data_IF_801674069852
#
_entry.id   IF_801674069852
#
_cell.length_a   1.000
_cell.length_b   1.000
_cell.length_c   1.000
_cell.angle_alpha   90.00
_cell.angle_beta   90.00
_cell.angle_gamma   90.00
#
_symmetry.space_group_name_H-M   'P 1'
#
loop_
_entity.id
_entity.type
_entity.pdbx_description
1 polymer ?
#
# COMPACT_ATOMS: atom_id res chain seq x y z
N UNK A 1 35.73 6.60 10.51
CA UNK A 1 35.19 5.50 9.47
C UNK A 1 34.16 4.66 9.18
N UNK A 2 33.70 4.08 11.05
CA UNK A 2 32.66 3.07 11.02
C UNK A 2 31.17 3.41 10.11
N UNK A 3 30.78 4.79 10.48
CA UNK A 3 29.71 5.26 9.44
C UNK A 3 29.21 5.05 8.21
N UNK A 4 30.71 5.12 7.09
CA UNK A 4 30.67 4.50 5.97
C UNK A 4 30.08 3.62 5.36
N UNK A 5 30.84 2.48 6.10
CA UNK A 5 29.98 0.74 5.94
C UNK A 5 29.12 0.54 6.39
N UNK A 6 27.72 1.16 6.95
CA UNK A 6 26.35 1.30 7.30
C UNK A 6 25.48 1.80 6.07
N UNK A 7 26.22 3.10 5.24
CA UNK A 7 25.69 3.35 4.22
C UNK A 7 25.74 2.44 2.76
N UNK A 8 27.47 2.16 2.58
CA UNK A 8 27.46 1.22 1.64
C UNK A 8 27.07 -0.05 1.81
N UNK A 9 26.64 -0.81 2.96
CA UNK A 9 25.45 -1.86 3.29
C UNK A 9 24.19 -1.57 2.84
N UNK A 10 23.40 -0.57 3.06
CA UNK A 10 22.69 -0.44 2.44
C UNK A 10 22.59 0.18 1.27
N UNK A 11 23.32 0.47 0.12
CA UNK A 11 23.39 0.57 -0.95
C UNK A 11 23.32 -1.14 -1.67
N UNK A 12 24.04 -1.95 -1.19
CA UNK A 12 24.13 -2.94 -1.64
C UNK A 12 22.56 -4.13 -1.55
N UNK A 13 21.98 -3.42 -0.80
CA UNK A 13 20.55 -4.49 -0.88
C UNK A 13 20.00 -3.76 -1.85
N UNK A 14 20.09 -2.58 -2.58
CA UNK A 14 19.71 -1.71 -3.94
C UNK A 14 20.16 -2.69 -4.99
N UNK A 15 21.06 -3.28 -5.20
CA UNK A 15 21.34 -4.13 -6.35
C UNK A 15 20.56 -5.59 -6.32
N UNK A 16 19.87 -6.21 -5.59
CA UNK A 16 19.44 -7.20 -6.24
C UNK A 16 17.61 -7.77 -6.03
N UNK A 17 16.99 -6.40 -6.16
CA UNK A 17 15.53 -6.57 -6.60
C UNK A 17 15.48 -6.63 -7.95
N UNK A 18 15.95 -7.76 -8.75
CA UNK A 18 15.01 -8.31 -9.96
C UNK A 18 15.00 -9.46 -9.73
N UNK A 19 13.47 -10.05 -9.19
CA UNK A 19 12.82 -10.78 -8.78
C UNK A 19 11.43 -10.52 -8.39
N UNK A 20 10.69 -11.10 -9.44
CA UNK A 20 9.19 -10.82 -9.10
C UNK A 20 8.85 -9.37 -8.81
N UNK A 21 8.76 -8.37 -9.00
CA UNK A 21 8.12 -7.32 -8.28
C UNK A 21 6.73 -7.55 -7.47
N UNK A 22 6.43 -7.42 -6.20
CA UNK A 22 4.98 -7.15 -5.82
C UNK A 22 4.94 -5.91 -6.51
N UNK A 23 3.51 -6.13 -7.07
CA UNK A 23 2.34 -4.64 -8.11
C UNK A 23 2.15 -3.89 -6.94
N UNK A 24 3.29 -2.71 -7.17
CA UNK A 24 3.34 -2.10 -5.96
C UNK A 24 1.75 -1.28 -6.25
N UNK A 25 1.24 -1.27 -6.89
CA UNK A 25 0.04 -0.65 -7.72
C UNK A 25 -1.16 -1.31 -6.63
N UNK A 26 -0.86 -2.73 -6.20
CA UNK A 26 -1.90 -3.64 -5.25
C UNK A 26 -1.71 -3.64 -4.24
N UNK A 27 -0.83 -2.91 -3.44
CA UNK A 27 -0.93 -2.52 -1.94
C UNK A 27 -1.28 -1.18 -1.56
N UNK A 28 -1.40 -0.37 -2.45
CA UNK A 28 -1.15 1.10 -2.48
C UNK A 28 -2.61 1.12 -2.03
N UNK A 29 -3.38 2.02 -1.19
CA UNK A 29 -4.17 2.60 -0.20
C UNK A 29 -4.51 2.01 1.13
N UNK A 30 -5.42 1.85 1.68
CA UNK A 30 -6.09 1.32 3.11
C UNK A 30 -6.01 -0.40 3.19
N UNK A 31 -5.78 -0.65 4.23
CA UNK A 31 -6.04 -1.93 4.39
C UNK A 31 -6.91 -1.82 6.09
N UNK A 32 -7.85 -2.63 6.17
CA UNK A 32 -8.67 -2.76 7.56
C UNK A 32 -7.99 -4.32 8.14
N UNK A 33 -8.18 -4.83 8.98
CA UNK A 33 -8.33 -5.63 9.63
C UNK A 33 -9.45 -6.41 10.30
N UNK A 34 -9.63 -8.02 10.09
CA UNK A 34 -11.17 -8.41 9.83
C UNK A 34 -10.92 -8.65 11.37
N UNK A 35 -9.78 -8.84 12.09
CA UNK A 35 -9.90 -9.60 13.59
C UNK A 35 -9.49 -8.55 14.99
N UNK A 36 -9.01 -7.38 14.27
CA UNK A 36 -8.74 -6.35 15.06
C UNK A 36 -9.28 -4.89 14.96
N UNK A 37 -10.38 -4.28 15.67
CA UNK A 37 -10.97 -3.51 14.86
C UNK A 37 -10.33 -1.68 15.10
N UNK A 38 -9.10 -1.87 15.47
CA UNK A 38 -7.94 -1.06 15.61
C UNK A 38 -6.89 -1.45 14.32
N UNK A 39 -6.67 -2.00 13.93
CA UNK A 39 -5.79 -2.80 13.06
C UNK A 39 -6.02 -2.32 11.41
N UNK A 40 -5.36 -1.01 11.44
CA UNK A 40 -5.11 -0.45 9.80
C UNK A 40 -3.70 -0.74 9.21
N UNK A 41 -3.55 -0.73 7.86
CA UNK A 41 -2.23 -0.23 7.07
C UNK A 41 -2.60 0.17 6.47
N UNK A 42 -1.86 1.47 5.78
CA UNK A 42 -1.66 2.60 5.23
C UNK A 42 -0.50 2.53 4.17
N UNK A 43 -0.71 2.01 2.68
CA UNK A 43 0.14 2.37 1.51
C UNK A 43 -0.29 3.27 1.06
N UNK A 44 0.96 4.54 0.87
CA UNK A 44 1.38 5.42 0.25
C UNK A 44 2.63 5.52 -0.90
N UNK A 45 2.39 5.08 -1.93
CA UNK A 45 3.72 5.22 -3.10
C UNK A 45 4.85 4.50 -1.67
N UNK A 46 5.81 4.89 -2.03
CA UNK A 46 7.02 4.15 -1.15
C UNK A 46 6.73 3.99 0.60
N UNK A 47 5.31 4.67 1.04
CA UNK A 47 5.83 4.83 3.13
C UNK A 47 4.57 4.08 3.49
N UNK A 48 4.80 3.56 4.34
CA UNK A 48 3.64 2.51 5.39
C UNK A 48 3.67 3.46 6.38
N UNK A 49 1.91 3.27 7.28
CA UNK A 49 1.61 3.59 8.42
C UNK A 49 0.68 2.53 8.72
N UNK A 50 1.27 1.73 9.98
CA UNK A 50 0.79 0.61 10.44
C UNK A 50 -0.40 1.39 11.85
N UNK A 51 -1.64 1.61 11.72
CA UNK A 51 -2.02 2.15 12.49
C UNK A 51 -2.44 3.60 12.19
N UNK A 52 -3.78 4.29 12.38
CA UNK A 52 -4.18 5.35 11.97
C UNK A 52 -3.10 6.62 12.67
N UNK A 53 -3.09 6.83 13.78
CA UNK A 53 -1.95 7.35 14.57
C UNK A 53 -0.39 7.25 14.65
N UNK A 54 -0.33 6.07 13.57
CA UNK A 54 1.24 5.62 13.43
C UNK A 54 2.00 6.37 12.36
N UNK A 55 3.11 6.82 12.73
CA UNK A 55 3.84 7.92 11.56
C UNK A 55 4.13 7.00 10.45
N UNK A 56 4.07 7.54 9.37
CA UNK A 56 4.25 7.19 8.06
C UNK A 56 6.02 6.52 7.97
N UNK A 57 6.70 5.83 7.65
CA UNK A 57 7.58 4.99 7.54
C UNK A 57 7.64 4.60 5.79
N UNK A 58 9.33 5.07 5.34
CA UNK A 58 9.83 4.50 4.47
C UNK A 58 10.29 3.28 4.28
N UNK A 59 9.36 2.14 3.26
CA UNK A 59 9.23 0.37 3.57
C UNK A 59 10.24 -0.05 1.95
N UNK A 60 10.58 -1.42 2.35
CA UNK A 60 11.02 -1.74 0.81
C UNK A 60 10.10 -2.98 1.19
N UNK A 61 10.37 -3.66 -0.21
CA UNK A 61 9.39 -4.88 -0.74
C UNK A 61 10.05 -5.98 -0.91
N UNK A 62 10.01 -7.18 -0.31
CA UNK A 62 10.84 -8.69 -1.21
C UNK A 62 9.58 -9.37 -1.06
N UNK A 63 8.96 -9.36 -2.60
CA UNK A 63 8.37 -10.91 -3.01
C UNK A 63 9.21 -12.21 -3.03
N UNK A 64 8.89 -13.27 -2.35
CA UNK A 64 8.93 -14.43 -3.04
C UNK A 64 7.90 -14.73 -3.98
N UNK A 65 8.44 -15.89 -5.28
CA UNK A 65 7.58 -16.56 -6.80
C UNK A 65 6.69 -17.50 -5.33
N UNK A 66 5.25 -16.60 -5.64
CA UNK A 66 3.53 -17.31 -5.19
C UNK A 66 2.95 -16.50 -4.54
N UNK A 67 3.03 -15.11 -3.64
CA UNK A 67 2.07 -13.82 -3.99
C UNK A 67 2.22 -13.52 -2.00
N UNK A 68 3.50 -14.26 -1.62
CA UNK A 68 4.08 -14.36 -0.42
C UNK A 68 4.97 -12.58 -0.66
N UNK A 69 4.91 -12.33 0.59
CA UNK A 69 5.83 -10.78 0.60
C UNK A 69 5.98 -10.60 1.52
N UNK A 70 6.96 -9.44 1.72
CA UNK A 70 7.73 -9.14 3.26
C UNK A 70 7.74 -7.55 2.85
N UNK A 71 7.52 -6.86 3.83
CA UNK A 71 7.37 -5.46 3.73
C UNK A 71 9.05 -5.50 5.09
N UNK A 72 9.88 -4.66 4.68
CA UNK A 72 11.03 -4.34 6.01
C UNK A 72 10.71 -2.76 6.04
N UNK A 73 10.75 -1.94 7.17
CA UNK A 73 11.36 -1.14 7.62
C UNK A 73 12.02 -0.24 8.84
N UNK A 74 12.33 0.70 8.87
CA UNK A 74 13.41 0.83 10.20
C UNK A 74 12.50 1.66 11.01
N UNK A 75 12.41 1.06 12.16
CA UNK A 75 11.69 2.06 13.11
C UNK A 75 12.88 3.41 13.24
N UNK A 76 12.63 4.48 13.82
CA UNK A 76 13.37 5.71 14.12
C UNK A 76 13.61 5.61 15.32
N UNK A 77 12.76 4.71 16.12
CA UNK A 77 13.09 5.42 17.58
C UNK A 77 13.91 4.34 18.53
N UNK A 78 13.84 3.33 17.82
CA UNK A 78 15.05 2.01 18.13
C UNK A 78 15.90 1.74 17.09
N UNK A 79 16.24 1.91 16.25
CA UNK A 79 17.01 1.82 15.26
C UNK A 79 16.85 0.55 14.31
N UNK A 80 15.85 -0.01 15.26
CA UNK A 80 15.82 -1.67 14.88
C UNK A 80 15.07 -1.64 13.17
N UNK A 81 15.13 -2.96 12.53
CA UNK A 81 14.10 -3.31 11.22
C UNK A 81 13.64 -4.24 11.76
N UNK A 82 12.03 -3.35 10.99
CA UNK A 82 10.77 -4.34 11.76
C UNK A 82 10.53 -5.01 9.57
N UNK A 83 10.25 -6.56 10.31
CA UNK A 83 9.71 -7.05 8.68
C UNK A 83 8.58 -7.86 9.06
N UNK A 84 7.39 -7.69 7.97
CA UNK A 84 6.14 -7.88 8.34
C UNK A 84 5.65 -9.06 7.31
N UNK A 85 5.79 -10.59 7.43
CA UNK A 85 5.13 -11.25 6.25
C UNK A 85 3.33 -11.28 5.94
N UNK A 86 3.36 -11.15 4.74
CA UNK A 86 2.36 -10.91 4.15
C UNK A 86 2.03 -12.13 3.25
N UNK A 87 0.92 -12.47 2.97
CA UNK A 87 0.70 -13.67 1.56
C UNK A 87 -1.30 -13.03 1.10
N UNK A 88 -0.94 -13.07 -0.59
CA UNK A 88 -1.89 -12.15 -0.80
C UNK A 88 -2.75 -13.54 -1.40
N UNK A 89 -4.21 -13.40 -0.75
CA UNK A 89 -5.04 -13.99 -0.84
C UNK A 89 -5.85 -13.96 -1.82
N UNK A 90 -6.40 -12.37 -2.54
CA UNK A 90 -6.90 -12.04 -3.77
C UNK A 90 -6.48 -10.40 -3.73
N UNK A 91 -7.46 -10.18 -4.78
CA UNK A 91 -7.29 -8.58 -5.29
C UNK A 91 -7.44 -7.53 -3.92
N UNK A 92 -8.25 -8.23 -3.51
CA UNK A 92 -8.78 -7.26 -1.91
C UNK A 92 -8.05 -7.56 -0.71
N UNK A 93 -7.69 -8.91 -0.71
CA UNK A 93 -7.15 -9.73 0.89
C UNK A 93 -5.71 -9.80 1.12
N UNK A 94 -5.13 -9.44 1.72
CA UNK A 94 -3.72 -9.90 2.53
C UNK A 94 -4.10 -10.68 3.87
N UNK A 95 -3.32 -11.04 3.93
CA UNK A 95 -2.88 -12.01 5.32
C UNK A 95 -1.36 -11.41 5.91
N UNK A 96 -1.47 -11.21 7.08
CA UNK A 96 -0.13 -10.86 7.90
C UNK A 96 -0.13 -12.12 8.58
N UNK A 97 1.03 -12.80 8.50
CA UNK A 97 1.07 -14.34 9.30
C UNK A 97 2.08 -14.06 9.94
N UNK A 98 3.15 -12.96 10.50
CA UNK A 98 4.55 -12.88 11.39
C UNK A 98 4.81 -11.20 11.20
N UNK A 99 5.23 -11.08 12.16
CA UNK A 99 6.00 -9.90 12.43
C UNK A 99 7.57 -10.42 13.37
N UNK A 100 8.53 -9.19 12.81
CA UNK A 100 10.13 -9.82 13.55
C UNK A 100 10.73 -8.45 13.66
N UNK A 101 10.98 -8.04 14.51
CA UNK A 101 11.62 -7.27 14.95
C UNK A 101 12.83 -7.88 15.13
N UNK A 102 14.00 -7.22 14.91
CA UNK A 102 15.40 -6.93 14.60
C UNK A 102 16.16 -5.80 14.97
N UNK A 103 16.46 -5.85 16.72
CA UNK A 103 17.02 -4.78 17.25
C UNK A 103 18.82 -4.57 17.75
N UNK A 104 19.08 -3.80 16.65
CA UNK A 104 21.09 -3.37 17.26
C UNK A 104 21.05 -3.62 19.09
N UNK A 105 20.46 -3.61 19.62
CA UNK A 105 20.87 -4.34 20.77
C UNK A 105 20.66 -5.90 20.67
N UNK A 106 22.29 -6.86 21.01
CA UNK A 106 22.17 -7.92 21.13
C UNK A 106 21.42 -9.09 21.26
N UNK A 107 20.26 -8.76 21.88
CA UNK A 107 19.18 -9.56 22.39
C UNK A 107 17.92 -9.06 21.86
N UNK A 108 17.45 -10.06 21.29
CA UNK A 108 15.94 -10.39 20.81
C UNK A 108 15.30 -10.49 19.35
N UNK A 109 15.49 -11.04 18.31
CA UNK A 109 14.37 -11.04 17.31
C UNK A 109 12.98 -11.80 18.05
N UNK A 110 12.35 -10.19 18.37
CA UNK A 110 10.90 -10.34 18.84
C UNK A 110 9.75 -10.95 17.60
N UNK A 111 9.69 -11.89 17.89
CA UNK A 111 8.59 -12.73 16.65
C UNK A 111 7.52 -13.43 16.94
N UNK A 112 6.13 -12.53 16.08
CA UNK A 112 5.24 -12.25 16.58
C UNK A 112 4.48 -13.26 15.27
N UNK A 113 3.80 -14.22 15.87
CA UNK A 113 2.68 -14.77 14.56
C UNK A 113 1.48 -14.07 15.16
N UNK A 114 0.87 -13.45 13.95
CA UNK A 114 -0.20 -12.62 13.62
C UNK A 114 -1.48 -13.12 13.25
N UNK A 115 -1.03 -14.15 12.31
CA UNK A 115 -2.37 -14.51 11.48
C UNK A 115 -3.44 -13.72 11.20
N UNK A 116 -3.15 -12.71 10.99
CA UNK A 116 -4.27 -11.64 10.52
C UNK A 116 -4.75 -10.94 9.47
N UNK A 117 -5.96 -11.42 9.17
CA UNK A 117 -6.24 -10.57 7.70
C UNK A 117 -6.71 -9.24 7.41
N UNK A 118 -6.21 -8.91 6.23
CA UNK A 118 -6.89 -7.68 6.11
C UNK A 118 -7.62 -7.44 4.74
N UNK A 119 -8.19 -6.59 4.91
CA UNK A 119 -9.20 -6.26 3.35
C UNK A 119 -9.02 -4.92 2.73
N UNK A 120 -8.65 -4.69 2.01
CA UNK A 120 -8.64 -3.33 1.11
C UNK A 120 -9.92 -2.53 1.36
N UNK A 121 -9.71 -1.41 2.03
CA UNK A 121 -10.91 -0.60 1.91
C UNK A 121 -10.92 -0.10 1.02
N UNK A 122 -12.10 -0.22 0.63
CA UNK A 122 -13.29 0.13 -0.99
C UNK A 122 -13.57 1.97 -0.84
N UNK A 123 -12.20 2.33 -0.75
CA UNK A 123 -12.12 3.73 -1.03
C UNK A 123 -12.78 4.12 -2.27
N UNK A 124 -13.58 4.38 -2.28
CA UNK A 124 -14.37 5.17 -3.59
C UNK A 124 -14.26 6.29 -4.33
N UNK A 125 -12.93 6.80 -4.25
CA UNK A 125 -11.96 7.49 -4.64
C UNK A 125 -12.35 7.71 -6.32
N UNK A 126 -12.97 6.44 -6.62
CA UNK A 126 -13.20 6.47 -8.33
C UNK A 126 -14.65 6.38 -8.64
N UNK A 127 -15.66 5.82 -7.87
CA UNK A 127 -16.72 6.15 -8.48
C UNK A 127 -17.81 7.03 -8.01
N UNK A 128 -17.41 8.30 -7.39
CA UNK A 128 -17.98 9.61 -7.04
C UNK A 128 -17.16 10.74 -8.66
N UNK A 129 -15.54 10.65 -8.91
CA UNK A 129 -15.23 11.73 -9.35
C UNK A 129 -15.41 11.03 -10.75
N UNK A 130 -15.85 10.11 -11.44
CA UNK A 130 -16.27 9.51 -12.77
C UNK A 130 -17.82 9.51 -12.81
N UNK A 131 -18.77 9.47 -11.52
CA UNK A 131 -19.67 10.04 -12.01
C UNK A 131 -20.27 11.35 -12.21
N UNK A 132 -19.39 12.16 -11.72
CA UNK A 132 -19.80 13.20 -11.66
C UNK A 132 -19.21 13.70 -13.25
N UNK A 133 -17.97 13.25 -13.51
CA UNK A 133 -17.22 13.59 -14.74
C UNK A 133 -18.29 13.08 -16.04
N UNK A 134 -19.12 11.60 -15.79
CA UNK A 134 -20.06 11.39 -17.04
C UNK A 134 -21.06 12.04 -16.70
N UNK A 135 -22.00 12.31 -15.58
CA UNK A 135 -22.70 13.13 -15.67
C UNK A 135 -22.99 14.40 -16.25
N UNK A 136 -21.72 15.28 -16.31
CA UNK A 136 -21.27 16.28 -16.81
C UNK A 136 -21.12 16.26 -18.46
N UNK A 137 -20.51 15.13 -18.45
CA UNK A 137 -20.47 14.86 -20.16
C UNK A 137 -21.97 14.67 -20.64
N UNK A 138 -22.42 13.94 -19.99
CA UNK A 138 -24.27 13.39 -20.59
C UNK A 138 -25.10 14.84 -20.45
N UNK A 139 -24.94 15.66 -19.11
CA UNK A 139 -25.85 16.84 -19.60
C UNK A 139 -25.10 17.88 -20.91
N UNK A 140 -24.14 17.73 -21.12
CA UNK A 140 -23.10 18.78 -22.12
C UNK A 140 -23.63 18.18 -23.61
N UNK A 141 -23.70 16.96 -23.57
CA UNK A 141 -24.02 16.45 -25.22
C UNK A 141 -25.87 16.74 -25.51
N UNK A 142 -26.28 16.36 -23.93
CA UNK A 142 -27.72 16.63 -23.68
C UNK A 142 -28.13 18.34 -24.54
N UNK A 143 -27.51 19.26 -23.91
CA UNK A 143 -27.67 20.40 -24.07
C UNK A 143 -27.36 20.63 -25.75
N UNK A 144 -26.01 20.22 -26.41
CA UNK A 144 -25.54 20.24 -27.97
C UNK A 144 -26.72 19.94 -28.50
N UNK A 145 -27.42 18.53 -28.33
CA UNK A 145 -28.52 18.10 -29.12
C UNK A 145 -29.95 18.88 -28.82
N UNK A 146 -30.49 19.38 -28.05
CA UNK A 146 -31.14 20.35 -27.53
C UNK A 146 -30.98 21.29 -28.49
N UNK A 147 -29.63 22.09 -28.10
CA UNK A 147 -29.30 23.29 -29.35
C UNK A 147 -29.30 22.89 -30.80
N UNK A 148 -28.98 21.85 -31.17
CA UNK A 148 -29.08 21.46 -32.89
C UNK A 148 -30.51 21.22 -33.14
N UNK A 149 -31.39 20.59 -32.28
CA UNK A 149 -32.58 20.12 -32.61
C UNK A 149 -33.44 21.68 -33.05
N UNK A 150 -33.33 22.65 -32.00
CA UNK A 150 -34.02 24.04 -31.88
C UNK A 150 -34.00 24.89 -33.14
N UNK A 151 -32.04 24.65 -33.39
CA UNK A 151 -31.43 25.40 -34.63
C UNK A 151 -32.00 24.69 -35.99
N UNK A 152 -32.80 23.61 -35.95
CA UNK A 152 -33.15 22.70 -37.44
C UNK A 152 -34.67 23.14 -37.35
N UNK A 153 -35.44 23.66 -36.26
CA UNK A 153 -37.02 23.98 -36.60
C UNK A 153 -37.00 24.98 -36.86
N UNK A 154 -36.19 25.87 -36.67
CA UNK A 154 -36.19 27.36 -37.12
C UNK A 154 -35.31 27.95 -38.25
N UNK A 155 -35.13 26.83 -39.43
CA UNK A 155 -35.18 26.57 -41.09
C UNK A 155 -36.22 26.53 -41.80
#
# INVERSE_FOLDING_TARGET
>A
MKKLLVIVGCLLFFAASCGNKVDEEFLEGTWISQNDAEGKIIFDGETVKLGENATSQTYAIASDDNGKFNITFQREETGGIETYYFQKESKNKIKVTKAVLDSPSDERLDEKDLNTEYKKEDTGLFSGFFNFLGIVIVLGLLFIIGYLLNKRVKK
#
